data_IF_013590694613
#
_entry.id   IF_013590694613
#
_cell.length_a   1.000
_cell.length_b   1.000
_cell.length_c   1.000
_cell.angle_alpha   90.00
_cell.angle_beta   90.00
_cell.angle_gamma   90.00
#
_symmetry.space_group_name_H-M   'P 1'
#
loop_
_entity.id
_entity.type
_entity.pdbx_description
1 polymer ?
#
# COMPACT_ATOMS: atom_id res chain seq x y z
N UNK A 1 1.63 -7.53 18.12
CA UNK A 1 0.83 -6.24 19.63
C UNK A 1 1.10 -6.65 20.69
N UNK A 2 0.67 -6.04 21.43
CA UNK A 2 0.72 -6.30 22.78
C UNK A 2 -1.51 -6.56 22.79
N UNK A 3 -2.07 -6.98 23.61
CA UNK A 3 -3.17 -7.09 23.85
C UNK A 3 -4.03 -5.52 24.39
N UNK A 4 -3.10 -4.95 25.23
CA UNK A 4 -2.86 -3.76 25.43
C UNK A 4 -3.41 -2.64 24.60
N UNK A 5 -2.20 -2.72 23.85
CA UNK A 5 -1.83 -1.64 22.77
C UNK A 5 -3.40 -1.78 21.78
N UNK A 6 -3.82 -2.85 21.73
CA UNK A 6 -5.06 -3.23 20.68
C UNK A 6 -6.63 -2.41 21.81
N UNK A 7 -6.54 -2.97 22.80
CA UNK A 7 -7.94 -2.28 23.78
C UNK A 7 -7.46 -0.44 23.81
N UNK A 8 -6.01 -0.04 23.93
CA UNK A 8 -6.26 1.53 23.86
C UNK A 8 -6.54 1.62 22.43
N UNK A 9 -6.26 1.30 21.14
CA UNK A 9 -6.96 1.81 20.12
C UNK A 9 -8.29 1.73 20.00
N UNK A 10 -8.82 0.58 20.51
CA UNK A 10 -10.16 0.65 20.23
C UNK A 10 -10.81 1.47 21.22
N UNK A 11 -10.42 1.75 22.83
CA UNK A 11 -11.03 2.62 23.34
C UNK A 11 -10.98 4.23 23.00
N UNK A 12 -9.75 4.45 21.84
CA UNK A 12 -9.50 5.59 21.17
C UNK A 12 -10.66 6.21 19.93
N UNK A 13 -11.09 4.89 19.65
CA UNK A 13 -12.11 4.78 18.31
C UNK A 13 -11.06 4.67 17.11
N UNK A 14 -10.26 4.22 17.36
CA UNK A 14 -9.08 4.03 16.06
C UNK A 14 -9.28 2.39 15.62
N UNK A 15 -9.32 2.53 14.61
CA UNK A 15 -9.49 0.66 14.08
C UNK A 15 -8.36 0.58 13.55
N UNK A 16 -8.03 -0.67 12.89
CA UNK A 16 -6.88 -1.75 12.76
C UNK A 16 -7.04 -2.02 10.87
N UNK A 17 -6.23 -2.00 10.87
CA UNK A 17 -5.89 -2.17 9.00
C UNK A 17 -4.95 -3.37 8.91
N UNK A 18 -5.60 -4.41 8.88
CA UNK A 18 -4.81 -5.87 8.74
C UNK A 18 -4.06 -5.60 6.81
N UNK A 19 -2.95 -5.80 7.05
CA UNK A 19 -2.28 -5.55 5.44
C UNK A 19 -1.99 -7.01 5.21
N UNK A 20 -3.75 -7.81 4.75
CA UNK A 20 -3.70 -8.75 4.14
C UNK A 20 -2.95 -8.82 2.39
N UNK A 21 -2.17 -8.52 2.18
CA UNK A 21 -1.69 -8.16 0.82
C UNK A 21 -1.02 -9.02 -0.20
N UNK A 22 -1.61 -10.90 0.31
CA UNK A 22 -0.49 -11.33 -0.45
C UNK A 22 -1.12 -11.77 -1.97
N UNK A 23 -0.18 -12.00 -2.45
CA UNK A 23 -0.62 -11.63 -3.82
C UNK A 23 -1.10 -13.72 -4.51
N UNK A 24 -0.91 -14.56 -3.88
CA UNK A 24 -1.31 -15.86 -3.95
C UNK A 24 -2.17 -16.49 -2.87
N UNK A 25 -3.52 -16.64 -3.19
CA UNK A 25 -4.50 -16.48 -2.22
C UNK A 25 -4.99 -18.26 -2.88
N UNK A 26 -5.07 -19.06 -1.85
CA UNK A 26 -5.80 -20.36 -2.03
C UNK A 26 -7.25 -20.74 -0.78
N UNK A 27 -7.90 -21.02 -1.41
CA UNK A 27 -9.15 -21.40 -0.44
C UNK A 27 -8.65 -22.41 0.91
N UNK A 28 -8.08 -22.83 0.62
CA UNK A 28 -7.59 -24.09 2.44
C UNK A 28 -6.75 -22.89 3.04
N UNK A 29 -5.62 -22.18 3.12
CA UNK A 29 -5.19 -20.99 3.57
C UNK A 29 -6.07 -19.88 4.03
N UNK A 30 -7.25 -19.22 3.12
CA UNK A 30 -8.24 -18.51 3.31
C UNK A 30 -9.18 -19.15 4.36
N UNK A 31 -9.25 -20.80 4.80
CA UNK A 31 -10.52 -21.48 5.48
C UNK A 31 -9.48 -21.15 6.73
N UNK A 32 -7.68 -21.46 6.70
CA UNK A 32 -7.18 -21.69 7.95
C UNK A 32 -6.90 -19.93 8.73
N UNK A 33 -7.35 -19.35 7.60
CA UNK A 33 -6.60 -17.78 8.75
C UNK A 33 -8.30 -17.36 8.90
N UNK A 34 -9.58 -17.99 8.90
CA UNK A 34 -11.03 -17.79 9.46
C UNK A 34 -10.91 -16.85 10.92
N UNK A 35 -9.89 -17.90 12.06
CA UNK A 35 -9.98 -17.64 13.13
C UNK A 35 -9.27 -16.02 12.99
N UNK A 36 -8.28 -15.86 12.94
CA UNK A 36 -7.54 -14.53 12.96
C UNK A 36 -8.20 -13.36 12.27
N UNK A 37 -9.18 -13.84 11.11
CA UNK A 37 -9.66 -12.97 10.95
C UNK A 37 -11.21 -12.83 11.93
N UNK A 38 -11.49 -13.61 12.47
CA UNK A 38 -12.71 -13.92 13.07
C UNK A 38 -12.38 -12.69 14.57
N UNK A 39 -11.19 -13.05 14.98
CA UNK A 39 -10.57 -12.36 16.67
C UNK A 39 -10.69 -10.64 16.00
N UNK A 40 -10.55 -9.94 14.85
CA UNK A 40 -10.32 -8.53 14.55
C UNK A 40 -11.66 -8.03 13.79
N UNK A 41 -12.54 -8.90 13.74
CA UNK A 41 -13.98 -8.53 13.05
C UNK A 41 -15.30 -7.92 14.22
N UNK A 42 -14.42 -6.12 13.25
CA UNK A 42 -15.00 -5.17 13.89
C UNK A 42 -15.62 -4.01 13.39
N UNK A 43 -16.55 -3.54 13.34
CA UNK A 43 -16.74 -1.73 12.44
C UNK A 43 -15.49 -0.82 12.99
N UNK A 44 -15.17 -0.23 11.89
CA UNK A 44 -14.03 0.47 12.27
C UNK A 44 -12.78 -0.11 11.90
N UNK A 45 -12.35 -1.25 11.37
CA UNK A 45 -11.68 -2.52 11.10
C UNK A 45 -11.61 -2.45 9.58
N UNK A 46 -10.56 -2.53 9.04
CA UNK A 46 -10.11 -2.55 7.72
C UNK A 46 -9.24 -3.98 7.31
N UNK A 47 -9.41 -4.28 5.81
CA UNK A 47 -8.86 -5.59 5.61
C UNK A 47 -8.12 -4.94 4.48
N UNK A 48 -6.88 -5.03 4.21
CA UNK A 48 -5.89 -4.26 2.88
C UNK A 48 -5.72 -5.47 1.91
N UNK A 49 -6.08 -5.77 0.95
CA UNK A 49 -6.33 -6.78 -0.19
C UNK A 49 -5.62 -6.57 -1.26
N UNK A 50 -4.83 -7.21 -2.32
CA UNK A 50 -4.09 -7.75 -3.23
C UNK A 50 -5.04 -7.96 -4.66
N UNK A 51 -5.69 -8.73 -4.20
CA UNK A 51 -6.92 -9.25 -4.82
C UNK A 51 -8.17 -9.23 -4.94
N UNK A 52 -8.85 -9.36 -5.54
CA UNK A 52 -10.53 -8.86 -5.63
C UNK A 52 -11.36 -10.76 -4.82
N UNK A 53 -10.43 -11.63 -5.18
CA UNK A 53 -10.72 -12.78 -4.47
C UNK A 53 -10.57 -12.83 -3.22
N UNK A 54 -9.48 -12.04 -2.34
CA UNK A 54 -9.77 -12.14 -1.13
C UNK A 54 -10.85 -10.85 -0.45
N UNK A 55 -10.75 -9.96 -1.63
CA UNK A 55 -12.22 -9.09 -1.53
C UNK A 55 -13.27 -9.81 -0.77
N UNK A 56 -13.75 -10.54 -1.93
CA UNK A 56 -15.06 -11.14 -1.98
C UNK A 56 -15.50 -12.09 -0.93
N UNK A 57 -14.11 -12.87 0.07
CA UNK A 57 -13.63 -14.08 0.68
C UNK A 57 -14.29 -12.88 2.06
N UNK A 58 -13.80 -12.26 2.24
CA UNK A 58 -13.87 -11.17 3.12
C UNK A 58 -15.21 -10.40 3.52
N UNK A 59 -15.47 -9.73 2.40
CA UNK A 59 -17.05 -9.22 2.37
C UNK A 59 -18.19 -9.98 2.59
N UNK A 60 -17.66 -11.46 2.57
CA UNK A 60 -19.00 -12.49 3.01
C UNK A 60 -19.06 -12.56 4.14
N UNK A 61 -17.60 -13.35 4.10
CA UNK A 61 -17.87 -14.07 5.70
C UNK A 61 -17.36 -12.67 6.70
N UNK A 62 -16.81 -11.93 6.82
CA UNK A 62 -17.00 -10.45 7.79
C UNK A 62 -17.18 -9.23 7.73
N UNK A 63 -18.73 -9.42 7.36
CA UNK A 63 -18.87 -7.80 6.77
C UNK A 63 -18.85 -6.81 7.17
N UNK A 64 -18.52 -6.38 8.59
CA UNK A 64 -18.39 -5.47 9.34
C UNK A 64 -16.68 -4.84 9.42
N UNK A 65 -15.89 -5.46 8.34
CA UNK A 65 -14.83 -4.59 7.95
C UNK A 65 -15.27 -4.21 6.61
N UNK A 66 -14.22 -3.14 6.79
CA UNK A 66 -14.21 -2.26 5.74
C UNK A 66 -12.77 -3.07 4.43
N UNK A 67 -12.87 -2.96 3.41
CA UNK A 67 -11.96 -3.35 2.59
C UNK A 67 -11.21 -2.21 1.23
N UNK A 68 -10.11 -2.46 1.95
CA UNK A 68 -9.00 -1.54 0.99
C UNK A 68 -8.60 -1.83 -0.10
N UNK A 69 -8.60 -2.05 -1.16
CA UNK A 69 -8.08 -2.02 -2.80
C UNK A 69 -6.29 -1.48 -1.91
N UNK A 70 -5.65 -2.68 -2.30
CA UNK A 70 -4.08 -2.27 -2.01
C UNK A 70 -3.71 -1.30 -3.34
N UNK A 71 -2.44 -0.58 -2.97
CA UNK A 71 -1.62 -0.07 -3.41
C UNK A 71 -0.93 -0.60 -4.89
N UNK A 72 -0.64 -1.89 -4.32
CA UNK A 72 0.34 -3.41 -5.56
C UNK A 72 -0.94 -3.71 -5.87
N UNK A 73 -2.40 -3.43 -6.35
CA UNK A 73 -3.74 -3.67 -7.22
C UNK A 73 -2.75 -2.82 -8.63
N UNK A 74 -1.74 -1.79 -8.71
CA UNK A 74 -1.43 -0.80 -9.40
C UNK A 74 -2.22 -0.30 -10.48
N UNK A 75 -3.40 0.06 -9.58
CA UNK A 75 -4.40 1.20 -10.50
C UNK A 75 -3.85 2.43 -10.57
N UNK A 76 -3.71 2.43 -12.41
CA UNK A 76 -3.13 3.46 -13.08
C UNK A 76 -3.73 4.12 -13.90
N UNK A 77 -4.48 3.99 -13.79
CA UNK A 77 -5.74 5.32 -15.40
C UNK A 77 -7.32 4.87 -14.07
N UNK A 78 -8.00 5.59 -14.73
CA UNK A 78 -9.71 5.93 -14.90
C UNK A 78 -10.06 4.50 -15.02
N UNK A 79 -9.95 4.20 -16.14
CA UNK A 79 -11.01 3.35 -16.83
C UNK A 79 -10.45 1.64 -15.92
N UNK A 80 -9.45 1.42 -14.86
CA UNK A 80 -9.19 0.49 -14.33
C UNK A 80 -9.45 0.57 -13.28
N UNK A 81 -9.91 2.10 -12.20
CA UNK A 81 -10.11 2.52 -10.96
C UNK A 81 -12.26 2.40 -11.68
N UNK A 82 -12.44 2.48 -12.57
CA UNK A 82 -14.10 2.83 -12.42
C UNK A 82 -14.47 1.13 -12.42
N UNK A 83 -13.53 0.42 -13.54
CA UNK A 83 -14.00 -0.60 -13.38
C UNK A 83 -13.67 -1.13 -11.63
N UNK A 84 -12.95 -1.20 -10.79
CA UNK A 84 -12.95 -1.23 -9.34
C UNK A 84 -13.87 -0.93 -8.50
N UNK A 85 -14.14 0.00 -8.80
CA UNK A 85 -15.34 1.15 -8.43
C UNK A 85 -16.77 -0.49 -8.38
N UNK A 86 -16.71 -0.48 -9.83
CA UNK A 86 -17.94 -1.42 -10.07
C UNK A 86 -18.11 -2.40 -9.55
N UNK A 87 -17.17 -3.11 -9.21
CA UNK A 87 -17.44 -4.34 -8.05
C UNK A 87 -18.06 -4.57 -7.01
N UNK A 88 -18.45 -3.14 -6.15
CA UNK A 88 -18.25 -2.86 -5.32
C UNK A 88 -17.81 -3.67 -4.03
N UNK A 89 -16.89 -4.32 -3.75
CA UNK A 89 -15.98 -4.94 -3.00
C UNK A 89 -15.11 -3.89 -2.23
N UNK A 90 -14.66 -2.41 -2.60
CA UNK A 90 -14.08 -1.99 -2.03
C UNK A 90 -14.64 -0.68 -1.41
N UNK A 91 -14.32 -0.26 -0.22
CA UNK A 91 -14.42 0.97 0.95
C UNK A 91 -13.90 1.97 0.63
N UNK A 92 -12.71 1.42 -0.10
CA UNK A 92 -11.35 2.32 -0.31
C UNK A 92 -10.43 1.69 -1.62
N UNK A 93 -10.18 2.78 -2.41
CA UNK A 93 -9.33 1.98 -3.64
C UNK A 93 -7.94 2.96 -3.41
N UNK A 94 -6.65 2.63 -2.57
CA UNK A 94 -5.52 3.23 -2.69
C UNK A 94 -4.77 3.41 -4.04
N UNK A 95 -4.36 4.51 -5.00
CA UNK A 95 -3.61 4.36 -5.88
C UNK A 95 -2.35 4.05 -5.56
N UNK A 96 -1.04 3.36 -6.37
CA UNK A 96 0.03 3.38 -6.75
C UNK A 96 0.33 4.51 -6.42
N UNK A 97 1.96 4.72 -6.03
CA UNK A 97 2.32 5.84 -4.94
C UNK A 97 2.69 6.97 -6.43
N UNK A 98 3.21 5.75 -7.42
CA UNK A 98 3.77 6.98 -8.52
C UNK A 98 2.44 7.42 -9.25
N UNK A 99 1.25 7.21 -8.93
CA UNK A 99 0.10 7.91 -9.60
C UNK A 99 -0.20 9.17 -8.48
N UNK A 100 0.16 9.13 -7.55
CA UNK A 100 0.16 10.65 -6.47
C UNK A 100 0.64 12.06 -7.49
N UNK A 101 1.08 11.62 -7.99
CA UNK A 101 1.19 12.79 -9.04
C UNK A 101 1.03 13.10 -10.60
N UNK A 102 0.28 12.16 -10.93
CA UNK A 102 -0.66 12.53 -12.08
C UNK A 102 -2.43 13.05 -11.89
N UNK A 103 -1.89 14.17 -12.12
CA UNK A 103 -3.46 15.45 -11.79
C UNK A 103 -4.41 14.58 -12.89
N UNK A 104 -3.70 14.88 -13.97
CA UNK A 104 -4.72 14.47 -15.30
C UNK A 104 -5.75 13.39 -15.03
N UNK A 105 -5.11 12.14 -14.49
CA UNK A 105 -5.45 10.81 -13.79
C UNK A 105 -6.94 11.12 -12.45
N UNK A 106 -5.60 11.72 -11.56
CA UNK A 106 -6.81 11.82 -9.88
C UNK A 106 -7.60 12.93 -10.33
N UNK A 107 -7.79 14.07 -11.40
CA UNK A 107 -8.73 14.95 -11.52
C UNK A 107 -10.02 14.05 -12.48
N UNK A 108 -9.68 13.27 -13.26
CA UNK A 108 -10.32 12.36 -14.20
C UNK A 108 -11.47 11.54 -13.22
N UNK A 109 -10.80 10.68 -12.06
CA UNK A 109 -11.88 10.01 -11.10
C UNK A 109 -12.76 10.68 -10.52
N UNK A 110 -13.68 9.92 -10.96
CA UNK A 110 -15.33 10.44 -10.62
C UNK A 110 -15.70 10.21 -9.08
N UNK A 111 -15.12 8.78 -8.57
CA UNK A 111 -15.73 8.55 -7.02
C UNK A 111 -14.69 8.86 -5.97
N UNK A 112 -13.95 10.02 -5.80
CA UNK A 112 -12.87 10.50 -4.99
C UNK A 112 -12.92 9.90 -3.98
N UNK A 113 -14.13 10.00 -3.01
CA UNK A 113 -14.80 9.45 -2.05
C UNK A 113 -14.50 7.90 -1.40
N UNK A 114 -13.96 6.93 -2.62
CA UNK A 114 -13.16 6.31 -2.29
C UNK A 114 -12.15 6.25 -1.95
N UNK A 115 -11.34 7.15 -2.84
CA UNK A 115 -9.73 7.24 -3.33
C UNK A 115 -8.65 7.15 -1.80
N UNK A 116 -8.01 6.75 -1.73
CA UNK A 116 -6.74 6.89 -0.67
C UNK A 116 -5.47 7.13 -2.02
N UNK A 117 -4.80 8.58 -1.47
CA UNK A 117 -3.44 8.82 -1.73
C UNK A 117 -2.60 8.33 -0.65
N UNK A 118 -1.02 7.97 -0.97
CA UNK A 118 0.42 7.96 0.31
C UNK A 118 0.69 9.59 0.46
N UNK A 119 1.23 10.19 1.80
CA UNK A 119 1.51 10.94 1.58
C UNK A 119 3.32 10.85 2.29
N UNK A 120 4.22 10.83 1.80
CA UNK A 120 5.49 11.35 1.68
C UNK A 120 6.11 9.85 1.94
N UNK A 121 5.70 8.90 0.81
CA UNK A 121 6.74 7.61 0.60
C UNK A 121 7.11 7.58 -0.54
N UNK A 122 8.23 6.91 -0.75
CA UNK A 122 9.87 6.98 -1.60
C UNK A 122 9.54 5.68 -2.35
N UNK A 123 9.81 4.52 -1.63
CA UNK A 123 10.43 3.59 -1.54
C UNK A 123 9.63 2.87 -3.22
N UNK A 124 8.38 3.06 -3.56
CA UNK A 124 7.87 2.75 -5.03
C UNK A 124 7.41 3.54 -5.99
N UNK A 125 7.39 4.82 -5.43
CA UNK A 125 7.53 6.13 -6.42
C UNK A 125 8.31 5.87 -7.68
N UNK A 126 9.64 5.82 -7.74
CA UNK A 126 10.30 5.36 -8.89
C UNK A 126 10.69 4.19 -9.17
N UNK A 127 10.26 3.08 -8.56
CA UNK A 127 10.42 1.70 -8.59
C UNK A 127 10.21 1.26 -9.97
N UNK A 128 11.97 0.52 -10.89
CA UNK A 128 11.51 0.07 -11.78
C UNK A 128 10.97 -1.36 -11.97
N UNK A 129 10.26 -1.87 -11.05
CA UNK A 129 9.94 -3.37 -11.20
C UNK A 129 9.69 -3.62 -9.60
N UNK A 130 7.94 -3.69 -8.90
CA UNK A 130 7.52 -3.77 -7.76
C UNK A 130 8.09 -5.55 -7.45
N UNK A 131 9.42 -6.02 -7.61
CA UNK A 131 9.17 -7.81 -7.06
C UNK A 131 9.23 -8.00 -5.83
N UNK A 132 9.77 -7.01 -4.72
CA UNK A 132 9.68 -7.10 -3.91
C UNK A 132 8.28 -7.73 -3.26
N UNK A 133 7.22 -7.14 -3.63
CA UNK A 133 5.54 -7.46 -3.32
C UNK A 133 5.79 -9.03 -3.44
N UNK A 134 5.75 -9.43 -4.82
CA UNK A 134 5.99 -10.87 -5.01
C UNK A 134 6.48 -11.40 -4.01
N UNK A 135 8.07 -11.47 -4.17
CA UNK A 135 9.21 -12.03 -2.77
C UNK A 135 8.52 -12.09 -1.77
N UNK A 136 8.15 -10.63 -1.04
CA UNK A 136 7.38 -10.71 0.64
C UNK A 136 6.40 -12.13 0.61
N UNK A 137 5.35 -12.05 -0.80
CA UNK A 137 4.19 -12.79 -0.77
C UNK A 137 4.85 -14.06 -0.73
N UNK A 138 6.01 -14.50 -1.07
CA UNK A 138 6.54 -15.97 -1.35
C UNK A 138 7.46 -16.01 0.04
N UNK A 139 8.36 -15.42 0.75
CA UNK A 139 8.71 -15.10 2.22
C UNK A 139 7.56 -15.64 3.26
N UNK A 140 6.27 -15.22 3.08
CA UNK A 140 5.38 -15.34 3.80
C UNK A 140 4.66 -16.48 3.78
N UNK A 141 4.68 -16.95 2.91
CA UNK A 141 4.66 -18.64 2.49
C UNK A 141 5.47 -20.12 3.01
N UNK A 142 6.38 -19.47 3.33
CA UNK A 142 7.93 -20.17 3.72
C UNK A 142 8.29 -20.84 2.40
N UNK A 143 7.77 -20.36 1.05
CA UNK A 143 8.70 -20.55 -0.01
C UNK A 143 9.63 -19.83 -0.65
N UNK A 144 10.51 -19.10 0.48
CA UNK A 144 11.61 -18.09 -0.06
C UNK A 144 12.03 -17.39 1.20
N UNK A 145 13.32 -17.52 0.79
CA UNK A 145 14.11 -16.92 1.81
C UNK A 145 14.80 -15.98 1.13
N UNK A 146 14.75 -14.38 2.01
CA UNK A 146 15.41 -13.37 1.26
C UNK A 146 14.38 -12.76 0.74
N UNK A 147 14.63 -11.35 1.04
CA UNK A 147 14.04 -10.46 -0.43
C UNK A 147 14.85 -10.03 -1.60
N UNK A 148 13.69 -9.77 -2.66
CA UNK A 148 14.52 -8.91 -3.64
C UNK A 148 13.93 -7.43 -3.83
N UNK A 149 14.92 -6.76 -4.25
CA UNK A 149 14.45 -5.37 -4.70
C UNK A 149 15.43 -5.17 -5.93
N UNK A 150 14.27 -4.40 -7.24
CA UNK A 150 14.53 -4.36 -8.41
C UNK A 150 15.86 -3.81 -8.45
N UNK A 151 16.38 -2.51 -7.97
CA UNK A 151 17.56 -1.82 -7.43
C UNK A 151 18.65 -2.55 -7.14
N UNK A 152 18.22 -3.01 -5.88
CA UNK A 152 19.95 -3.06 -4.92
C UNK A 152 19.85 -4.23 -5.51
N UNK A 153 19.07 -5.52 -5.99
CA UNK A 153 19.63 -6.77 -6.20
C UNK A 153 19.67 -7.40 -7.53
N UNK A 154 18.87 -6.34 -8.59
CA UNK A 154 18.78 -6.76 -9.79
C UNK A 154 19.66 -5.61 -10.59
N UNK A 155 20.05 -4.72 -10.00
CA UNK A 155 21.09 -3.37 -10.87
C UNK A 155 20.05 -2.67 -12.03
N UNK A 156 18.30 -3.01 -11.30
CA UNK A 156 17.50 -2.03 -12.37
C UNK A 156 17.86 0.08 -12.08
N UNK A 157 17.33 -0.08 -13.35
CA UNK A 157 17.78 1.59 -12.82
C UNK A 157 16.17 1.86 -12.58
N UNK A 158 16.38 3.06 -11.81
CA UNK A 158 14.67 3.64 -11.25
C UNK A 158 14.57 5.02 -12.50
N UNK A 159 12.80 4.97 -13.01
CA UNK A 159 13.09 6.06 -13.65
C UNK A 159 13.24 7.30 -13.27
N UNK A 160 13.12 7.84 -12.37
CA UNK A 160 13.36 8.79 -12.18
C UNK A 160 14.41 9.58 -10.37
N UNK A 161 15.15 10.33 -10.73
CA UNK A 161 16.26 10.54 -9.36
C UNK A 161 15.88 12.68 -9.30
N UNK A 162 16.20 13.08 -8.37
CA UNK A 162 16.22 14.17 -8.17
C UNK A 162 17.27 14.30 -6.44
N UNK A 163 18.85 15.04 -7.06
CA UNK A 163 19.51 14.73 -6.25
C UNK A 163 19.56 16.56 -5.47
N UNK A 164 18.62 16.90 -5.86
CA UNK A 164 18.79 18.11 -5.68
C UNK A 164 17.33 18.57 -4.64
N UNK A 165 16.28 17.99 -4.50
CA UNK A 165 15.66 17.43 -3.56
C UNK A 165 15.64 17.05 -2.28
N UNK A 166 15.75 17.59 -1.06
CA UNK A 166 16.36 17.23 0.14
C UNK A 166 14.90 16.05 0.22
N UNK A 167 14.55 14.76 0.28
CA UNK A 167 13.57 14.07 0.04
C UNK A 167 12.86 13.57 1.39
N UNK A 168 13.90 13.65 2.68
CA UNK A 168 12.90 13.55 4.03
C UNK A 168 12.63 14.80 4.20
N UNK A 169 12.50 16.35 3.47
CA UNK A 169 11.70 17.14 3.88
C UNK A 169 10.84 17.25 2.76
N UNK A 170 10.31 16.27 1.63
CA UNK A 170 9.62 16.53 0.62
C UNK A 170 7.73 16.58 1.21
N UNK A 171 7.49 18.12 0.50
CA UNK A 171 6.12 18.32 0.88
C UNK A 171 4.92 17.97 0.33
N UNK A 172 4.04 17.00 0.67
CA UNK A 172 2.93 16.44 0.11
C UNK A 172 2.16 17.88 -0.17
N UNK A 173 1.24 18.65 -0.69
CA UNK A 173 0.55 19.41 -0.50
C UNK A 173 -0.82 19.04 -0.53
N UNK A 174 -0.80 18.87 0.92
CA UNK A 174 -2.52 18.62 1.07
C UNK A 174 -3.60 19.05 0.86
N UNK A 175 -3.31 20.55 0.93
CA UNK A 175 -4.55 21.60 0.99
C UNK A 175 -4.79 21.35 -0.86
N UNK A 176 -4.22 21.12 -1.37
CA UNK A 176 -4.55 20.65 -2.82
C UNK A 176 -5.28 19.66 -2.97
N UNK A 177 -5.29 18.47 -2.66
CA UNK A 177 -5.94 17.26 -2.95
C UNK A 177 -7.09 17.33 -1.97
N UNK A 178 -7.21 17.93 -1.10
CA UNK A 178 -8.36 18.30 -0.37
C UNK A 178 -9.52 19.26 -1.03
N UNK A 179 -8.87 20.37 -1.60
CA UNK A 179 -9.65 20.98 -2.77
C UNK A 179 -10.74 20.24 -4.15
N UNK A 180 -9.21 19.14 -4.53
CA UNK A 180 -10.17 18.35 -5.16
C UNK A 180 -11.18 17.33 -4.94
N UNK A 181 -11.79 17.35 -3.46
CA UNK A 181 -12.64 16.39 -2.68
C UNK A 181 -12.05 15.02 -2.54
N UNK A 182 -10.90 15.01 -2.04
CA UNK A 182 -10.24 13.74 -1.41
C UNK A 182 -9.91 14.16 -0.07
N UNK A 183 -10.25 12.89 0.70
CA UNK A 183 -10.06 13.32 2.51
C UNK A 183 -9.58 11.75 3.33
N UNK A 184 -9.07 10.82 2.15
CA UNK A 184 -8.69 9.72 2.81
C UNK A 184 -7.11 9.93 2.60
N UNK A 185 -5.99 10.27 3.04
CA UNK A 185 -4.48 9.89 2.95
C UNK A 185 -3.74 8.82 4.20
N UNK A 186 -2.96 7.99 3.50
CA UNK A 186 -1.60 7.47 4.16
C UNK A 186 -0.52 8.24 4.38
N UNK A 187 -0.28 8.80 5.95
CA UNK A 187 1.04 8.99 6.20
C UNK A 187 2.12 7.97 6.06
N UNK A 188 3.15 8.20 5.50
CA UNK A 188 4.12 7.42 6.05
C UNK A 188 5.04 8.59 7.18
N UNK A 189 5.27 8.40 8.20
CA UNK A 189 6.16 9.44 8.89
C UNK A 189 7.62 10.09 8.32
N UNK A 190 7.84 10.58 8.44
CA UNK A 190 9.27 11.57 7.84
C UNK A 190 10.56 11.34 8.34
N UNK A 191 10.50 9.98 9.10
CA UNK A 191 11.87 9.64 9.72
C UNK A 191 12.36 8.74 8.73
N UNK A 192 13.86 9.18 8.50
CA UNK A 192 14.95 9.08 7.73
C UNK A 192 14.71 7.12 7.84
N UNK A 193 14.95 7.04 9.06
CA UNK A 193 15.14 5.45 9.26
C UNK A 193 14.43 4.36 8.47
N UNK A 194 13.14 5.08 8.65
CA UNK A 194 12.03 4.26 8.13
C UNK A 194 11.36 4.25 6.68
N UNK A 195 11.97 5.72 6.29
CA UNK A 195 12.29 5.99 4.84
C UNK A 195 13.24 5.48 3.95
N UNK A 196 12.66 4.76 2.67
CA UNK A 196 13.50 4.65 1.77
C UNK A 196 14.52 5.39 0.78
N UNK A 197 14.51 6.87 1.68
CA UNK A 197 15.10 8.37 0.92
C UNK A 197 16.06 8.06 -0.17
N UNK A 198 16.93 6.81 0.94
CA UNK A 198 18.36 6.82 0.32
C UNK A 198 18.63 6.06 -1.34
N UNK A 199 17.38 5.66 -1.34
CA UNK A 199 16.60 4.65 -2.77
C UNK A 199 16.54 6.37 -3.97
N UNK A 200 15.67 7.07 -3.21
CA UNK A 200 15.49 8.67 -3.99
C UNK A 200 16.90 9.14 -4.75
N UNK A 201 17.39 9.23 -4.30
CA UNK A 201 18.91 9.51 -4.26
C UNK A 201 19.86 9.24 -5.38
N UNK A 202 20.79 9.60 -6.95
CA UNK A 202 21.15 8.53 -7.88
C UNK A 202 22.41 8.51 -7.28
N UNK A 203 22.96 9.60 -6.57
CA UNK A 203 24.36 9.42 -5.57
C UNK A 203 24.69 8.17 -4.35
N UNK A 204 23.22 7.71 -4.30
CA UNK A 204 23.54 6.60 -3.11
C UNK A 204 23.56 5.34 -3.77
N UNK A 205 23.55 4.60 -5.25
CA UNK A 205 23.36 3.84 -5.80
C UNK A 205 23.96 2.76 -5.49
N UNK A 206 25.70 3.09 -6.00
CA UNK A 206 26.75 2.28 -6.30
C UNK A 206 27.06 1.50 -4.18
N UNK A 207 26.70 2.43 -3.38
CA UNK A 207 26.34 1.89 -2.07
C UNK A 207 25.25 1.47 -1.70
N UNK A 208 24.37 1.15 -1.89
CA UNK A 208 23.18 0.54 -1.88
C UNK A 208 23.34 -0.90 -2.43
N UNK A 209 24.12 -0.84 -3.51
CA UNK A 209 24.31 -2.00 -4.62
C UNK A 209 25.66 -2.71 -3.70
N UNK A 210 26.32 -2.43 -3.03
CA UNK A 210 27.52 -3.01 -2.35
C UNK A 210 27.06 -3.43 -1.08
N UNK A 211 26.05 -2.69 -0.68
CA UNK A 211 25.53 -3.54 1.37
C UNK A 211 24.41 -4.28 1.12
N UNK A 212 24.06 -4.93 0.21
CA UNK A 212 23.08 -5.89 -0.16
C UNK A 212 23.74 -7.35 -0.56
N UNK A 213 25.30 -7.49 -0.70
CA UNK A 213 25.88 -8.91 -0.75
C UNK A 213 26.46 -9.51 0.25
#
# INVERSE_FOLDING_TARGET
MFEKDIEWIYDKGIGLKLTLQNKFITDDKYKESKPFLKEYHRKGNAVITATDKLAEYIRNDFPDYKIEASCIQDITDNEHYEKKVATELYDTIVLPIHSNDDLKFIESIKRKDLLRLFMNIECSYNCPSKVCYGTTSKINREERKGMICSLIHLGMERTFYNDDITWSEFYFDLPMYEKMGISKFKLVPPKEDQQRTALMYKRNHQWLAKSAK
#
